data_IF_368413384199
#
_entry.id   IF_368413384199
#
_cell.length_a   1.000
_cell.length_b   1.000
_cell.length_c   1.000
_cell.angle_alpha   90.00
_cell.angle_beta   90.00
_cell.angle_gamma   90.00
#
_symmetry.space_group_name_H-M   'P 1'
#
loop_
_entity.id
_entity.type
_entity.pdbx_description
1 polymer ?
#
# COMPACT_ATOMS: atom_id res chain seq x y z
N UNK A 1 -17.03 -8.67 -5.27
CA UNK A 1 -17.87 -8.41 -4.34
C UNK A 1 -19.14 -9.69 -5.28
N UNK A 2 -20.16 -9.79 -6.27
CA UNK A 2 -21.07 -10.13 -6.39
C UNK A 2 -20.84 -11.66 -6.67
N UNK A 3 -19.85 -12.00 -7.38
CA UNK A 3 -18.83 -13.74 -7.55
C UNK A 3 -18.90 -14.13 -6.09
N UNK A 4 -18.56 -13.50 -5.19
CA UNK A 4 -17.77 -14.66 -4.29
C UNK A 4 -19.61 -14.68 -3.59
N UNK A 5 -20.62 -13.64 -3.27
CA UNK A 5 -22.01 -13.92 -2.68
C UNK A 5 -23.09 -14.83 -3.35
N UNK A 6 -22.46 -14.88 -4.38
CA UNK A 6 -22.76 -16.22 -4.97
C UNK A 6 -22.22 -17.31 -4.57
N UNK A 7 -20.96 -17.54 -4.30
CA UNK A 7 -20.93 -19.27 -4.07
C UNK A 7 -20.59 -19.33 -2.23
N UNK A 8 -20.41 -18.25 -1.61
CA UNK A 8 -20.31 -18.05 -0.39
C UNK A 8 -21.18 -17.31 0.63
N UNK A 9 -21.36 -18.46 1.31
CA UNK A 9 -22.62 -18.42 2.55
C UNK A 9 -22.22 -17.64 3.88
N UNK A 10 -20.53 -17.18 4.16
CA UNK A 10 -20.15 -16.74 5.13
C UNK A 10 -19.91 -14.90 4.75
N UNK A 11 -19.94 -14.35 5.54
CA UNK A 11 -19.50 -12.66 5.77
C UNK A 11 -18.31 -12.10 4.61
N UNK A 12 -18.91 -11.33 4.01
CA UNK A 12 -17.53 -10.69 3.51
C UNK A 12 -17.62 -9.51 3.30
N UNK A 13 -15.82 -9.36 4.33
CA UNK A 13 -15.79 -7.92 3.77
C UNK A 13 -15.10 -7.48 2.97
N UNK A 14 -15.24 -6.16 2.48
CA UNK A 14 -14.89 -5.36 1.04
C UNK A 14 -13.46 -4.75 1.74
N UNK A 15 -12.60 -4.83 1.09
CA UNK A 15 -11.17 -4.73 1.24
C UNK A 15 -10.18 -3.70 0.01
N UNK A 16 -9.64 -2.63 -0.07
CA UNK A 16 -8.74 -1.89 -1.37
C UNK A 16 -9.51 -1.09 -1.74
N UNK A 17 -9.38 0.04 -2.18
CA UNK A 17 -9.46 1.76 -2.72
C UNK A 17 -10.86 2.34 -1.93
N UNK A 18 -11.19 1.84 -0.75
CA UNK A 18 -12.51 2.35 0.07
C UNK A 18 -11.96 3.51 0.88
N UNK A 19 -12.20 4.58 0.99
CA UNK A 19 -11.70 5.45 1.40
C UNK A 19 -12.38 6.49 1.87
N UNK A 20 -13.45 6.29 1.78
CA UNK A 20 -14.88 7.77 2.33
C UNK A 20 -15.99 6.42 2.63
N UNK A 21 -17.56 7.65 2.94
CA UNK A 21 -18.99 7.16 3.29
C UNK A 21 -18.98 6.57 1.68
N UNK A 22 -18.88 7.08 1.34
CA UNK A 22 -19.24 7.19 -0.34
C UNK A 22 -19.09 5.25 -0.60
N UNK A 23 -17.63 5.48 -1.11
CA UNK A 23 -17.17 3.74 -1.33
C UNK A 23 -17.55 3.02 -0.08
N UNK A 24 -17.94 2.95 1.38
CA UNK A 24 -18.33 2.02 1.67
C UNK A 24 -19.68 1.80 1.32
N UNK A 25 -20.41 2.91 1.05
CA UNK A 25 -21.86 2.47 1.10
C UNK A 25 -21.92 1.68 -0.30
N UNK A 26 -21.38 2.06 -1.66
CA UNK A 26 -21.13 1.22 -2.92
C UNK A 26 -21.03 0.22 -2.55
N UNK A 27 -20.00 -0.47 -1.67
CA UNK A 27 -19.49 -1.51 -1.33
C UNK A 27 -20.56 -3.03 -0.69
N UNK A 28 -21.34 -2.03 0.50
CA UNK A 28 -22.40 -2.64 1.08
C UNK A 28 -23.15 -2.74 0.20
N UNK A 29 -23.77 -1.43 -0.59
CA UNK A 29 -25.00 -2.25 -1.61
C UNK A 29 -24.89 -3.26 -2.72
N UNK A 30 -22.84 -3.57 -2.52
CA UNK A 30 -23.08 -4.99 -3.53
C UNK A 30 -23.07 -5.70 -2.58
N UNK A 31 -23.22 -6.16 -1.35
CA UNK A 31 -23.60 -7.17 -0.41
C UNK A 31 -22.32 -7.42 0.31
N UNK A 32 -21.28 -6.72 0.66
CA UNK A 32 -20.61 -6.81 1.30
C UNK A 32 -21.14 -6.42 2.74
N UNK A 33 -20.80 -7.36 4.00
CA UNK A 33 -21.06 -7.46 5.66
C UNK A 33 -20.15 -6.40 6.07
N UNK A 34 -19.40 -5.89 5.89
CA UNK A 34 -18.27 -5.13 6.39
C UNK A 34 -17.04 -4.64 5.32
N UNK A 35 -16.33 -3.43 5.71
CA UNK A 35 -15.24 -2.99 4.94
C UNK A 35 -14.08 -2.85 6.15
N UNK A 36 -12.75 -3.64 5.14
CA UNK A 36 -11.14 -2.54 5.62
C UNK A 36 -10.50 -1.34 4.96
N UNK A 37 -10.24 -1.25 5.59
CA UNK A 37 -9.74 0.18 4.66
C UNK A 37 -8.54 0.46 5.36
N UNK A 38 -7.25 0.21 4.85
CA UNK A 38 -5.64 0.84 4.99
C UNK A 38 -5.41 2.11 4.89
N UNK A 39 -5.23 2.36 3.69
CA UNK A 39 -4.82 3.37 3.07
C UNK A 39 -5.60 4.91 3.68
N UNK A 40 -6.68 5.20 3.87
CA UNK A 40 -7.45 6.02 4.48
C UNK A 40 -7.27 6.13 5.83
N UNK A 41 -6.08 5.07 6.92
CA UNK A 41 -6.25 5.56 7.65
C UNK A 41 -4.45 5.67 8.34
N UNK A 42 -3.93 6.26 6.82
CA UNK A 42 -2.52 6.17 7.03
C UNK A 42 -1.82 7.65 7.58
N UNK A 43 -2.48 8.67 7.48
CA UNK A 43 -2.55 10.15 7.81
C UNK A 43 -2.89 10.51 9.36
N UNK A 44 -3.49 9.67 10.07
CA UNK A 44 -4.36 9.61 11.21
C UNK A 44 -3.08 9.64 12.16
N UNK A 45 -2.89 10.98 13.67
CA UNK A 45 -2.25 11.05 14.51
C UNK A 45 -1.25 9.41 14.87
N UNK A 46 -2.64 8.85 15.37
CA UNK A 46 -2.42 7.73 15.61
C UNK A 46 -1.10 6.65 14.96
N UNK A 47 -1.49 6.62 14.15
CA UNK A 47 -0.58 6.10 12.80
C UNK A 47 0.74 5.75 12.63
N UNK A 48 1.70 4.88 12.96
CA UNK A 48 3.10 4.77 13.02
C UNK A 48 3.43 5.19 11.99
N UNK A 49 3.11 5.46 10.46
CA UNK A 49 3.72 5.93 9.43
C UNK A 49 4.89 7.48 9.62
N UNK A 50 5.88 7.19 9.32
CA UNK A 50 7.13 8.00 9.85
C UNK A 50 6.92 9.46 9.04
N UNK A 51 7.31 10.26 8.78
CA UNK A 51 7.58 11.41 8.76
C UNK A 51 7.56 11.43 6.87
N UNK A 52 8.82 10.25 6.56
CA UNK A 52 8.62 10.65 5.03
C UNK A 52 7.56 9.88 3.92
N UNK A 53 7.43 8.76 4.65
CA UNK A 53 6.06 8.17 4.57
C UNK A 53 5.07 9.08 3.92
N UNK A 54 4.25 9.78 5.21
CA UNK A 54 3.54 10.78 5.36
C UNK A 54 3.69 11.77 4.31
N UNK A 55 4.57 12.42 4.28
CA UNK A 55 5.27 13.69 3.23
C UNK A 55 4.69 12.53 2.04
N UNK A 56 5.29 11.40 1.52
CA UNK A 56 4.92 10.79 0.27
C UNK A 56 3.91 10.35 -0.19
N UNK A 57 2.98 10.43 1.11
CA UNK A 57 1.12 10.18 0.77
C UNK A 57 0.98 11.23 0.87
N UNK A 58 0.42 12.26 1.57
CA UNK A 58 0.15 13.71 1.03
C UNK A 58 0.27 14.37 -0.15
N UNK A 59 1.63 14.14 -0.87
CA UNK A 59 2.27 15.01 -1.84
C UNK A 59 1.53 13.72 -3.04
N UNK A 60 0.89 12.60 -2.84
CA UNK A 60 0.65 11.81 -4.02
C UNK A 60 -0.78 12.04 -4.18
N UNK A 61 -1.08 13.28 -4.32
CA UNK A 61 -2.60 13.74 -5.05
C UNK A 61 -2.84 12.80 -6.89
N UNK A 62 -1.65 12.75 -7.47
CA UNK A 62 -1.74 11.97 -8.22
C UNK A 62 -0.76 10.56 -8.37
N UNK A 63 -0.50 9.87 -6.99
CA UNK A 63 0.73 9.10 -7.32
C UNK A 63 0.64 7.85 -7.42
N UNK A 64 1.01 7.41 -8.39
CA UNK A 64 0.74 6.01 -9.08
C UNK A 64 1.20 4.88 -8.24
N UNK A 65 0.57 4.17 -7.83
CA UNK A 65 1.05 2.98 -7.18
C UNK A 65 1.22 1.59 -7.63
N UNK A 66 2.34 0.76 -7.48
CA UNK A 66 2.84 -0.24 -8.77
C UNK A 66 2.84 -1.50 -7.67
N UNK A 67 2.54 -2.32 -8.69
CA UNK A 67 2.73 -3.82 -7.86
C UNK A 67 4.25 -4.35 -7.64
N UNK A 68 4.80 -4.19 -6.43
CA UNK A 68 6.66 -5.03 -7.03
C UNK A 68 6.43 -5.75 -5.51
N UNK A 69 7.61 -7.09 -5.94
CA UNK A 69 8.17 -7.91 -5.07
C UNK A 69 9.70 -7.40 -4.62
N UNK A 70 10.23 -6.36 -5.36
CA UNK A 70 11.24 -6.42 -5.00
C UNK A 70 12.17 -5.39 -3.83
N UNK A 71 10.59 -5.23 -2.84
CA UNK A 71 10.83 -4.77 -1.50
C UNK A 71 10.97 -5.89 -0.73
N UNK A 72 10.10 -7.04 -0.47
CA UNK A 72 9.80 -7.62 0.47
C UNK A 72 10.03 -9.22 -0.01
N UNK A 73 9.98 -9.90 -1.41
CA UNK A 73 10.27 -11.23 -2.08
C UNK A 73 8.83 -11.33 -2.48
N UNK A 74 7.93 -10.63 -2.23
CA UNK A 74 6.22 -10.87 -2.17
C UNK A 74 5.52 -9.77 -3.01
N UNK A 75 4.47 -9.89 -3.85
CA UNK A 75 4.23 -8.91 -4.57
C UNK A 75 3.27 -7.85 -3.47
N UNK A 76 4.08 -7.00 -3.44
CA UNK A 76 3.00 -5.77 -2.55
C UNK A 76 2.17 -4.47 -3.23
N UNK A 77 1.31 -3.62 -3.24
CA UNK A 77 1.49 -2.39 -3.77
C UNK A 77 2.11 -0.77 -2.67
N UNK A 78 3.02 -0.60 -3.32
CA UNK A 78 3.87 0.89 -3.25
C UNK A 78 3.71 1.87 -3.85
N UNK A 79 2.85 3.28 -3.26
CA UNK A 79 3.79 4.32 -3.80
C UNK A 79 4.62 4.22 -4.78
N UNK A 80 4.86 4.30 -6.20
CA UNK A 80 5.80 4.25 -7.02
C UNK A 80 7.04 5.60 -6.50
N UNK A 81 8.52 4.91 -6.15
CA UNK A 81 9.65 5.46 -5.46
C UNK A 81 10.63 4.81 -6.24
N UNK A 82 11.47 5.36 -5.58
CA UNK A 82 13.15 4.86 -5.94
C UNK A 82 13.89 2.97 -5.84
N UNK A 83 13.03 2.60 -4.98
CA UNK A 83 12.87 1.41 -4.42
C UNK A 83 12.19 0.55 -5.77
N UNK A 84 11.01 1.04 -6.05
CA UNK A 84 9.81 0.47 -6.93
C UNK A 84 10.94 -0.01 -8.52
N UNK A 85 11.86 1.51 -8.88
CA UNK A 85 12.53 1.86 -9.91
C UNK A 85 13.50 0.68 -10.10
N UNK A 86 14.20 0.81 -8.53
CA UNK A 86 15.32 -0.52 -9.17
C UNK A 86 15.12 -1.75 -8.92
N UNK A 87 14.04 -1.86 -8.29
CA UNK A 87 12.98 -3.50 -8.34
C UNK A 87 12.77 -3.88 -10.06
N UNK A 88 12.33 -2.80 -10.30
CA UNK A 88 12.16 -2.79 -11.83
C UNK A 88 13.42 -3.14 -12.78
N UNK A 89 14.66 -1.92 -12.90
CA UNK A 89 15.62 -2.82 -13.22
C UNK A 89 16.28 -3.79 -13.08
N UNK A 90 15.88 -4.77 -11.81
CA UNK A 90 16.76 -5.99 -11.91
C UNK A 90 15.55 -7.40 -12.61
N UNK A 91 16.03 -8.06 -13.14
CA UNK A 91 15.00 -9.72 -13.15
C UNK A 91 14.92 -10.02 -12.26
N UNK A 92 12.92 -10.66 -12.39
CA UNK A 92 12.34 -11.30 -10.84
C UNK A 92 13.51 -11.99 -10.08
N UNK A 93 14.25 -13.14 -11.19
CA UNK A 93 14.84 -13.94 -10.15
C UNK A 93 16.09 -13.61 -9.14
N UNK A 94 16.39 -12.10 -9.30
CA UNK A 94 17.81 -11.45 -8.63
C UNK A 94 16.74 -11.35 -7.16
N UNK A 95 15.73 -11.25 -7.50
CA UNK A 95 14.43 -10.56 -5.90
C UNK A 95 14.91 -11.79 -4.87
N UNK A 96 15.35 -12.39 -3.69
CA UNK A 96 15.07 -12.93 -2.70
C UNK A 96 13.96 -13.39 -2.27
N UNK A 97 13.64 -14.49 -2.37
CA UNK A 97 12.07 -14.68 -1.76
C UNK A 97 12.16 -14.27 -0.35
N UNK A 98 10.40 -14.30 -0.22
CA UNK A 98 9.94 -13.52 1.14
C UNK A 98 10.41 -14.83 2.73
N UNK A 99 10.88 -14.00 3.72
CA UNK A 99 11.23 -12.78 4.21
C UNK A 99 12.48 -12.33 3.86
N UNK A 100 13.71 -12.86 3.13
CA UNK A 100 14.84 -12.83 3.21
C UNK A 100 14.76 -10.67 2.38
N UNK A 101 14.19 -10.98 0.78
CA UNK A 101 14.26 -9.44 0.25
C UNK A 101 13.69 -8.12 1.62
N UNK A 102 12.57 -8.18 2.00
CA UNK A 102 12.25 -7.88 3.60
C UNK A 102 13.16 -7.30 4.45
N UNK A 103 14.24 -8.09 5.04
CA UNK A 103 15.54 -7.87 5.82
C UNK A 103 16.27 -7.07 5.30
N UNK A 104 16.44 -7.53 3.94
CA UNK A 104 17.71 -7.03 3.28
C UNK A 104 17.14 -5.21 3.10
N UNK A 105 15.64 -5.16 2.36
CA UNK A 105 15.10 -3.87 2.22
C UNK A 105 14.97 -2.92 3.13
N UNK A 106 14.65 -3.66 4.11
CA UNK A 106 14.86 -2.89 5.86
C UNK A 106 15.86 -2.29 5.94
N UNK A 107 17.12 -3.00 6.06
CA UNK A 107 18.28 -2.55 5.96
C UNK A 107 18.55 -1.61 5.11
N UNK A 108 18.58 -1.57 4.02
CA UNK A 108 18.33 -0.25 2.88
C UNK A 108 17.80 0.60 3.26
N UNK A 109 16.57 0.53 3.42
CA UNK A 109 15.78 1.86 3.75
C UNK A 109 16.41 2.55 5.43
N UNK A 110 16.53 1.80 5.83
CA UNK A 110 16.95 2.32 7.39
C UNK A 110 18.68 3.43 7.16
N UNK A 111 19.37 2.28 5.99
CA UNK A 111 20.63 3.04 5.55
C UNK A 111 20.29 4.55 4.81
N UNK A 112 19.28 4.62 3.70
CA UNK A 112 18.86 5.64 2.84
C UNK A 112 18.61 6.58 3.73
N UNK A 113 17.73 6.58 4.63
CA UNK A 113 16.98 7.53 5.66
C UNK A 113 18.27 7.97 6.68
N UNK A 114 19.27 7.31 7.14
CA UNK A 114 19.92 7.90 7.47
C UNK A 114 20.78 8.89 6.85
N UNK A 115 20.82 8.85 5.33
CA UNK A 115 21.57 10.10 4.95
C UNK A 115 20.17 10.59 3.86
N UNK A 116 19.21 11.26 4.84
CA UNK A 116 18.32 11.78 4.45
C UNK A 116 17.14 11.24 3.17
N UNK A 117 17.39 9.97 2.60
CA UNK A 117 17.17 9.63 1.13
C UNK A 117 15.40 8.94 1.69
N UNK A 118 14.19 9.50 1.97
CA UNK A 118 13.10 8.66 2.03
C UNK A 118 12.42 8.18 1.08
N UNK A 119 13.01 7.87 -0.42
CA UNK A 119 12.20 7.29 -1.33
C UNK A 119 12.68 5.45 -1.70
N UNK A 120 13.39 5.11 -0.69
CA UNK A 120 13.56 3.46 -0.18
C UNK A 120 12.82 3.03 0.39
N UNK A 121 12.14 3.46 1.80
CA UNK A 121 11.34 3.01 2.14
C UNK A 121 9.56 2.40 0.92
N UNK A 122 9.55 1.26 2.61
CA UNK A 122 7.64 0.85 1.81
C UNK A 122 7.17 1.81 1.85
N UNK A 123 6.23 2.38 1.21
CA UNK A 123 5.57 3.42 1.15
C UNK A 123 4.12 2.73 0.87
N UNK A 124 3.34 1.47 1.50
CA UNK A 124 2.52 0.90 0.94
C UNK A 124 1.04 1.63 1.06
N UNK A 125 0.45 1.55 0.07
CA UNK A 125 -0.45 2.35 -0.26
C UNK A 125 -1.26 1.49 -1.46
N UNK A 126 -2.62 1.78 -1.04
CA UNK A 126 -4.10 1.97 -2.16
C UNK A 126 -4.19 2.60 -3.56
N UNK A 127 -5.27 2.23 -4.32
CA UNK A 127 -5.44 3.17 -5.10
C UNK A 127 -5.91 4.12 -5.08
N UNK A 128 -6.81 3.97 -3.77
CA UNK A 128 -7.84 5.21 -3.22
C UNK A 128 -7.00 6.24 -3.10
N UNK A 129 -7.25 7.42 -3.30
CA UNK A 129 -6.58 8.64 -3.22
C UNK A 129 -7.20 9.37 -2.26
N UNK A 130 -5.90 9.79 -1.59
CA UNK A 130 -6.52 10.37 -0.23
C UNK A 130 -7.48 11.83 -0.47
N UNK A 131 -8.20 12.22 -0.03
CA UNK A 131 -8.68 13.43 -0.28
C UNK A 131 -7.74 14.63 0.93
N UNK A 132 -7.46 15.39 0.09
CA UNK A 132 -6.39 16.96 0.62
C UNK A 132 -7.53 17.54 1.55
N UNK A 133 -8.28 16.84 1.96
CA UNK A 133 -8.96 18.24 2.62
C UNK A 133 -9.60 17.96 3.86
N UNK A 134 -8.85 16.78 4.35
CA UNK A 134 -9.22 15.99 5.56
C UNK A 134 -7.91 15.80 6.11
#
# INVERSE_FOLDING_TARGET
MQLLRRRLTIPVVAAGGIMDGAGIASVMQLGAQGVQLGTAFLLCPESAADAGYRAAIHNSLEGRTVLTSAISGRPARCLANAFCALGEACPASAVPDYPLAYDIGKALAAAAKAQGAHEYGAHWAGRGGVDPRV
#
